data_IF_862928024036
#
_entry.id   IF_862928024036
#
_cell.length_a   1.000
_cell.length_b   1.000
_cell.length_c   1.000
_cell.angle_alpha   90.00
_cell.angle_beta   90.00
_cell.angle_gamma   90.00
#
_symmetry.space_group_name_H-M   'P 1'
#
loop_
_entity.id
_entity.type
_entity.pdbx_description
1 polymer ?
#
# COMPACT_ATOMS: atom_id res chain seq x y z
N UNK A 1 14.51 -25.45 -19.79
CA UNK A 1 15.15 -24.31 -19.34
C UNK A 1 14.45 -23.99 -17.99
N UNK A 2 14.87 -23.48 -17.41
CA UNK A 2 14.45 -22.42 -16.00
C UNK A 2 14.71 -20.91 -16.06
N UNK A 3 13.19 -20.69 -15.55
CA UNK A 3 12.92 -19.32 -15.91
C UNK A 3 13.45 -18.20 -14.70
N UNK A 4 14.18 -17.42 -14.48
CA UNK A 4 14.60 -16.92 -13.34
C UNK A 4 13.85 -15.49 -13.66
N UNK A 5 13.37 -14.89 -12.32
CA UNK A 5 13.05 -13.59 -12.28
C UNK A 5 13.76 -12.88 -11.09
N UNK A 6 14.56 -11.72 -11.01
CA UNK A 6 15.70 -11.65 -10.35
C UNK A 6 14.91 -10.64 -8.93
N UNK A 7 13.74 -9.93 -9.59
CA UNK A 7 13.24 -8.33 -8.81
C UNK A 7 11.92 -8.31 -9.19
N UNK A 8 11.30 -8.11 -8.37
CA UNK A 8 9.69 -7.49 -8.21
C UNK A 8 9.47 -5.83 -7.64
N UNK A 9 9.58 -5.09 -7.99
CA UNK A 9 8.71 -3.76 -7.42
C UNK A 9 7.24 -3.12 -8.37
N UNK A 10 6.99 -2.95 -7.00
CA UNK A 10 5.26 -2.05 -7.46
C UNK A 10 5.69 -0.47 -7.17
N UNK A 11 5.47 0.24 -8.26
CA UNK A 11 6.23 1.66 -8.39
C UNK A 11 4.73 2.68 -7.54
N UNK A 12 4.45 3.51 -7.10
CA UNK A 12 3.61 4.23 -6.31
C UNK A 12 4.42 5.62 -6.80
N UNK A 13 4.39 6.00 -7.42
CA UNK A 13 4.74 8.01 -7.64
C UNK A 13 3.66 8.52 -7.37
N UNK A 14 3.90 9.59 -6.49
CA UNK A 14 3.40 10.52 -5.50
C UNK A 14 3.82 12.03 -5.99
N UNK A 15 3.08 12.61 -5.93
CA UNK A 15 3.64 14.67 -6.18
C UNK A 15 4.21 14.97 -4.77
N UNK A 16 5.04 15.68 -5.15
CA UNK A 16 5.95 15.92 -3.91
C UNK A 16 5.03 16.28 -2.61
N UNK A 17 4.51 17.46 -2.86
CA UNK A 17 3.62 17.81 -1.64
C UNK A 17 2.35 16.97 -1.15
N UNK A 18 2.68 15.30 -1.51
CA UNK A 18 2.00 14.64 -0.58
C UNK A 18 2.76 13.42 -0.47
N UNK A 19 4.16 13.52 -0.56
CA UNK A 19 5.34 12.59 -0.68
C UNK A 19 5.03 12.21 1.49
N UNK A 20 5.37 13.05 2.03
CA UNK A 20 5.32 12.42 3.74
C UNK A 20 4.16 12.13 4.08
N UNK A 21 2.96 12.83 3.67
CA UNK A 21 2.05 12.32 3.99
C UNK A 21 1.50 10.56 3.57
N UNK A 22 2.20 10.26 2.51
CA UNK A 22 2.31 8.75 1.99
C UNK A 22 3.07 7.74 2.81
N UNK A 23 3.95 8.61 2.81
CA UNK A 23 4.92 7.80 4.06
C UNK A 23 4.50 7.52 5.60
N UNK A 24 3.91 8.68 6.37
CA UNK A 24 3.17 8.59 7.36
C UNK A 24 2.03 7.01 7.25
N UNK A 25 1.51 7.49 6.11
CA UNK A 25 0.63 6.69 5.63
C UNK A 25 0.99 4.88 5.80
N UNK A 26 1.62 5.12 4.84
CA UNK A 26 2.36 3.03 4.55
C UNK A 26 3.21 2.89 5.87
N UNK A 27 3.77 3.26 6.51
CA UNK A 27 4.54 3.05 7.74
C UNK A 27 3.97 3.16 9.32
N UNK A 28 2.69 4.06 8.98
CA UNK A 28 1.16 3.69 9.77
C UNK A 28 0.63 2.72 10.30
N UNK A 29 -0.31 2.42 8.99
CA UNK A 29 -0.95 1.71 8.60
C UNK A 29 -0.69 0.28 8.12
N UNK A 30 0.76 -0.05 7.61
CA UNK A 30 1.55 -1.02 8.02
C UNK A 30 2.38 -1.67 8.61
N UNK A 31 2.53 -1.31 9.14
CA UNK A 31 3.94 -1.49 10.56
C UNK A 31 4.90 -1.01 10.03
N UNK A 32 5.20 -0.64 9.21
CA UNK A 32 6.62 -1.55 7.90
C UNK A 32 7.42 0.44 8.12
N UNK A 33 8.74 -0.38 8.10
CA UNK A 33 10.02 0.91 8.15
C UNK A 33 10.92 0.58 6.50
N UNK A 34 11.00 1.73 5.59
CA UNK A 34 11.44 1.43 4.80
C UNK A 34 12.98 0.54 4.52
N UNK A 35 13.22 -0.12 3.64
CA UNK A 35 14.65 -0.86 3.41
C UNK A 35 15.45 -0.22 2.95
N UNK A 36 15.45 0.87 2.44
CA UNK A 36 16.08 1.70 1.20
C UNK A 36 15.60 2.72 1.34
N UNK A 37 16.21 4.22 1.16
CA UNK A 37 15.69 5.56 0.61
C UNK A 37 16.64 6.10 -0.12
N UNK A 38 16.05 7.01 -1.04
CA UNK A 38 17.43 8.05 -1.33
C UNK A 38 16.32 9.92 -1.41
N UNK A 39 17.20 10.86 -1.31
CA UNK A 39 17.22 11.83 -1.62
C UNK A 39 17.83 12.91 -2.25
N UNK A 40 17.31 13.17 -3.55
CA UNK A 40 18.22 13.77 -4.44
C UNK A 40 17.39 15.16 -4.47
N UNK A 41 16.74 15.63 -3.50
CA UNK A 41 15.55 16.68 -3.66
C UNK A 41 14.70 16.68 -3.80
N UNK A 42 13.28 17.73 -3.82
CA UNK A 42 11.63 17.42 -3.63
C UNK A 42 11.62 16.50 -4.54
N UNK A 43 11.98 16.76 -5.85
CA UNK A 43 11.53 16.26 -7.25
C UNK A 43 11.82 14.74 -7.26
N UNK A 44 12.83 14.43 -6.39
CA UNK A 44 13.79 13.29 -6.41
C UNK A 44 14.08 12.33 -5.34
N UNK A 45 13.04 11.93 -4.50
CA UNK A 45 13.10 10.91 -3.50
C UNK A 45 12.04 10.10 -3.64
N UNK A 46 12.80 9.02 -3.00
CA UNK A 46 11.67 8.26 -2.37
C UNK A 46 12.10 7.22 -1.51
N UNK A 47 11.57 5.62 -1.15
CA UNK A 47 11.74 5.22 -0.32
C UNK A 47 11.07 3.47 -0.84
N UNK A 48 11.81 2.50 -0.22
CA UNK A 48 10.96 0.98 -0.33
C UNK A 48 10.81 0.68 0.89
N UNK A 49 9.01 0.27 0.48
CA UNK A 49 8.80 -1.04 1.84
C UNK A 49 9.24 -2.33 1.28
N UNK A 50 9.53 -3.13 2.07
CA UNK A 50 8.92 -4.89 1.85
C UNK A 50 7.33 -5.21 2.41
N UNK A 51 6.54 -5.69 1.50
CA UNK A 51 4.96 -5.44 1.95
C UNK A 51 5.01 -6.89 1.35
N UNK A 52 4.84 -7.92 2.27
CA UNK A 52 4.36 -9.33 2.16
C UNK A 52 5.36 -9.86 0.70
N UNK A 53 6.50 -9.56 0.72
CA UNK A 53 7.10 -10.25 -0.04
C UNK A 53 7.55 -9.23 -1.13
N UNK A 54 6.24 -8.57 -1.56
CA UNK A 54 6.50 -7.43 -2.75
C UNK A 54 7.50 -5.79 -2.12
N UNK A 55 8.17 -5.42 -3.13
CA UNK A 55 8.69 -3.91 -2.98
C UNK A 55 8.16 -3.51 -3.27
N UNK A 56 7.33 -2.41 -2.74
CA UNK A 56 6.37 -1.10 -2.78
C UNK A 56 7.53 0.24 -2.78
N UNK A 57 7.81 0.49 -3.90
CA UNK A 57 8.43 1.96 -3.71
C UNK A 57 7.47 3.26 -3.94
N UNK A 58 7.85 3.85 -3.27
CA UNK A 58 7.14 5.76 -3.01
C UNK A 58 7.98 6.77 -3.61
N UNK A 59 7.58 6.82 -4.68
CA UNK A 59 8.97 8.01 -5.30
C UNK A 59 8.14 9.15 -5.92
N UNK A 60 9.15 10.29 -5.68
CA UNK A 60 8.63 11.59 -6.19
C UNK A 60 9.30 11.80 -7.67
N UNK A 61 9.80 10.72 -8.51
CA UNK A 61 10.35 11.21 -9.54
C UNK A 61 9.46 11.60 -11.10
N UNK A 62 10.09 12.05 -11.94
CA UNK A 62 8.55 12.14 -12.64
C UNK A 62 8.13 11.17 -13.08
N UNK A 63 6.84 11.55 -12.93
CA UNK A 63 5.65 10.54 -13.16
C UNK A 63 5.24 10.21 -14.75
N UNK A 64 5.66 9.36 -15.55
CA UNK A 64 5.32 9.26 -17.12
C UNK A 64 4.22 9.14 -17.63
N UNK A 65 3.31 8.67 -16.61
CA UNK A 65 1.55 9.21 -16.97
C UNK A 65 1.10 10.20 -16.43
N UNK A 66 -0.16 10.38 -17.00
CA UNK A 66 -0.32 12.11 -17.34
C UNK A 66 -1.29 12.16 -15.31
N UNK A 67 -1.28 11.12 -14.52
CA UNK A 67 -2.29 11.20 -13.73
C UNK A 67 -1.72 10.40 -12.27
N UNK A 68 -2.25 10.80 -11.12
CA UNK A 68 -1.76 10.03 -9.72
C UNK A 68 -2.79 9.11 -9.27
N UNK A 69 -2.48 8.36 -8.39
CA UNK A 69 -3.66 7.96 -7.77
C UNK A 69 -4.49 6.93 -8.20
N UNK A 70 -3.92 6.07 -9.29
CA UNK A 70 -5.04 5.23 -10.07
C UNK A 70 -4.40 3.87 -9.28
N UNK A 71 -3.45 3.53 -9.25
CA UNK A 71 -2.74 1.88 -8.37
C UNK A 71 -3.91 1.58 -7.64
N UNK A 72 -4.04 0.60 -7.29
CA UNK A 72 -5.14 -0.43 -6.97
C UNK A 72 -4.69 -1.90 -7.04
N UNK A 73 -4.35 -2.39 -5.47
CA UNK A 73 -4.02 -3.30 -5.07
C UNK A 73 -4.33 -4.09 -3.75
N UNK A 74 -4.37 -5.19 -3.51
CA UNK A 74 -4.87 -5.61 -2.01
C UNK A 74 -3.96 -6.69 -1.40
N UNK A 75 -4.11 -6.60 -0.22
CA UNK A 75 -3.20 -7.20 0.86
C UNK A 75 -4.08 -8.34 2.09
N UNK A 76 -3.65 -9.84 1.64
CA UNK A 76 -4.31 -10.60 2.70
C UNK A 76 -3.50 -10.18 3.93
N UNK A 77 -4.10 -10.24 4.93
CA UNK A 77 -3.92 -10.03 6.49
C UNK A 77 -4.24 -11.53 7.05
N UNK A 78 -3.80 -11.91 8.14
CA UNK A 78 -4.72 -12.60 9.40
C UNK A 78 -5.98 -12.17 9.89
N UNK A 79 -5.97 -10.95 10.25
CA UNK A 79 -6.96 -10.47 10.86
C UNK A 79 -6.87 -8.69 10.70
N UNK A 80 -8.31 -8.56 10.70
CA UNK A 80 -8.67 -6.83 10.14
C UNK A 80 -8.78 -6.04 11.62
N UNK A 81 -8.72 -6.14 12.80
CA UNK A 81 -9.18 -5.48 13.48
C UNK A 81 -7.87 -4.54 13.52
N UNK A 82 -6.54 -4.80 13.79
CA UNK A 82 -5.32 -4.19 13.94
C UNK A 82 -4.89 -3.41 13.17
N UNK A 83 -5.02 -3.67 11.62
CA UNK A 83 -4.50 -2.76 11.00
C UNK A 83 -6.27 -1.83 10.38
N UNK A 84 -7.05 -2.16 11.10
CA UNK A 84 -8.23 -1.44 10.26
C UNK A 84 -8.20 -0.47 10.85
N UNK A 85 -8.05 -0.52 12.94
CA UNK A 85 -7.90 0.43 13.34
C UNK A 85 -6.85 1.87 13.51
N UNK A 86 -5.98 1.47 12.97
CA UNK A 86 -4.31 2.37 12.40
C UNK A 86 -4.79 3.01 11.41
N UNK A 87 -5.55 2.12 10.00
CA UNK A 87 -5.82 3.36 9.00
C UNK A 87 -7.20 4.44 9.37
N UNK A 88 -8.17 3.41 10.39
CA UNK A 88 -9.23 4.63 11.06
C UNK A 88 -8.62 5.93 11.62
N UNK A 89 -8.13 5.30 12.42
CA UNK A 89 -6.71 6.69 13.11
C UNK A 89 -6.22 7.93 12.38
N UNK A 90 -5.84 7.76 10.99
CA UNK A 90 -5.95 8.62 10.23
C UNK A 90 -6.88 8.95 9.47
N UNK A 91 -7.88 8.52 9.32
CA UNK A 91 -9.19 8.94 7.83
C UNK A 91 -8.44 8.18 7.40
N UNK A 92 -8.02 7.20 6.96
CA UNK A 92 -7.81 6.72 5.71
C UNK A 92 -8.82 5.53 5.04
N UNK A 93 -9.67 4.92 5.96
CA UNK A 93 -10.72 3.71 5.24
C UNK A 93 -11.38 5.25 4.61
N UNK A 94 -12.07 4.09 3.38
CA UNK A 94 -13.05 4.29 2.01
C UNK A 94 -14.21 3.52 2.14
N UNK A 95 -13.75 2.42 2.81
CA UNK A 95 -15.41 1.43 2.95
C UNK A 95 -15.34 0.70 4.35
N UNK A 96 -16.14 0.83 4.65
CA UNK A 96 -16.23 0.07 6.60
C UNK A 96 -16.61 -1.35 5.93
N UNK A 97 -15.91 -2.38 6.73
CA UNK A 97 -15.71 -3.92 6.98
C UNK A 97 -17.02 -4.71 6.15
N UNK A 98 -17.13 -5.51 5.29
CA UNK A 98 -17.95 -5.94 4.59
C UNK A 98 -17.05 -7.12 4.40
N UNK A 99 -18.56 -8.45 3.72
CA UNK A 99 -18.34 -9.34 3.38
C UNK A 99 -18.10 -9.93 1.97
N UNK A 100 -17.66 -10.72 1.52
CA UNK A 100 -18.23 -10.14 0.01
C UNK A 100 -18.83 -12.19 -0.16
N UNK A 101 -19.49 -12.38 -0.99
CA UNK A 101 -20.21 -13.23 -1.41
C UNK A 101 -19.52 -14.72 -1.39
N UNK A 102 -18.19 -14.63 -1.15
CA UNK A 102 -17.26 -16.10 -1.38
C UNK A 102 -16.94 -15.89 -0.32
N UNK A 103 -17.09 -15.29 1.22
CA UNK A 103 -16.47 -15.53 2.44
C UNK A 103 -15.63 -14.44 2.76
N UNK A 104 -15.10 -13.43 1.91
CA UNK A 104 -13.83 -12.76 2.61
C UNK A 104 -13.94 -11.60 2.93
N UNK A 105 -13.98 -11.24 4.34
CA UNK A 105 -14.22 -10.40 5.15
C UNK A 105 -12.82 -9.05 4.67
N UNK A 106 -13.64 -8.13 4.25
CA UNK A 106 -12.55 -6.56 3.96
C UNK A 106 -12.88 -5.95 3.84
N UNK A 107 -11.85 -4.43 3.92
CA UNK A 107 -12.27 -3.34 4.07
C UNK A 107 -11.35 -2.52 2.73
N UNK A 108 -11.95 -1.38 2.76
CA UNK A 108 -10.99 -0.07 1.79
C UNK A 108 -10.57 0.83 2.24
N UNK A 109 -9.30 1.18 1.69
CA UNK A 109 -8.51 2.55 2.33
C UNK A 109 -7.78 2.93 0.71
N UNK A 110 -7.76 4.47 1.25
CA UNK A 110 -6.83 5.32 0.44
C UNK A 110 -5.73 5.61 0.69
N UNK A 111 -4.90 6.08 -0.19
CA UNK A 111 -3.60 6.02 0.25
C UNK A 111 -3.59 8.40 0.38
N UNK A 112 -2.92 9.00 0.55
CA UNK A 112 -3.28 10.22 0.19
C UNK A 112 -3.10 10.59 -1.42
N UNK A 113 -2.29 10.25 -2.10
CA UNK A 113 -2.01 10.11 -3.31
C UNK A 113 -3.34 9.70 -4.21
N UNK A 114 -4.56 9.18 -3.52
CA UNK A 114 -5.16 8.50 -4.10
C UNK A 114 -5.49 7.21 -4.62
N UNK A 115 -4.05 6.32 -4.13
CA UNK A 115 -4.34 4.96 -4.49
C UNK A 115 -5.16 4.11 -3.76
N UNK A 116 -5.81 2.78 -4.20
CA UNK A 116 -7.00 2.62 -3.34
C UNK A 116 -6.32 1.21 -3.46
N UNK A 117 -6.56 0.46 -1.75
CA UNK A 117 -5.57 -0.46 -0.86
C UNK A 117 -7.35 -1.32 -0.78
N UNK A 118 -7.28 -2.15 -1.04
CA UNK A 118 -8.12 -3.56 -0.36
C UNK A 118 -7.07 -4.42 1.05
N UNK A 119 -7.58 -4.73 1.89
CA UNK A 119 -7.83 -5.41 3.18
C UNK A 119 -8.14 -6.72 3.39
N UNK A 120 -7.99 -7.56 3.29
CA UNK A 120 -8.90 -8.80 3.29
C UNK A 120 -8.64 -9.66 4.34
N UNK A 121 -9.36 -10.70 4.62
CA UNK A 121 -8.86 -12.03 5.15
C UNK A 121 -9.52 -12.91 4.60
N UNK A 122 -9.26 -14.24 4.29
CA UNK A 122 -9.66 -15.16 3.78
C UNK A 122 -10.52 -16.06 5.01
N UNK A 123 -11.69 -17.19 4.94
CA UNK A 123 -12.18 -17.75 6.23
C UNK A 123 -11.27 -19.04 6.58
N UNK A 124 -11.02 -18.89 7.69
CA UNK A 124 -10.33 -19.82 8.01
C UNK A 124 -11.29 -21.37 7.90
N UNK A 125 -10.85 -22.51 7.30
CA UNK A 125 -11.84 -23.74 6.95
C UNK A 125 -11.44 -24.54 8.37
N UNK A 126 -12.61 -24.81 8.79
CA UNK A 126 -12.68 -25.93 9.57
C UNK A 126 -12.61 -27.45 9.10
N UNK A 127 -11.73 -28.54 9.38
CA UNK A 127 -11.58 -29.80 9.04
C UNK A 127 -12.57 -30.75 9.62
#
# INVERSE_FOLDING_TARGET
MKMAYLDFQLLLYVPAEHYEACRTFYERVFSVQPFYGWDEGIEDRGVKYNLAGTKLVLLTQENPFPFYGTVHFQLQVPALEDIYQRAQAIGAVTQEPFFRPYGWHMFRIADPAGNHINIYTVPTRSV
#
